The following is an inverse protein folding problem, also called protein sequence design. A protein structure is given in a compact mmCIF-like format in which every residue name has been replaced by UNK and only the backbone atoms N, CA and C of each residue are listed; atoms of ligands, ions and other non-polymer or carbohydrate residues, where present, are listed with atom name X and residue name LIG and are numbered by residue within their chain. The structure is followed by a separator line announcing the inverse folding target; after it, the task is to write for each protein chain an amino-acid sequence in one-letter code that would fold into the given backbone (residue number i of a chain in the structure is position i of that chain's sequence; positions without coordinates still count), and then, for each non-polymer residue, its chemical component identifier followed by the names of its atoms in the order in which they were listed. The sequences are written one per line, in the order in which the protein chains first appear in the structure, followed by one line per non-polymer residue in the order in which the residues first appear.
data_IF_808905805657
#
_entry.id   IF_808905805657
#
_cell.length_a   1.000
_cell.length_b   1.000
_cell.length_c   1.000
_cell.angle_alpha   90.00
_cell.angle_beta   90.00
_cell.angle_gamma   90.00
#
_symmetry.space_group_name_H-M   'P 1'
#
loop_
_entity.id
_entity.type
_entity.pdbx_description
1 polymer ?
#
# COMPACT_ATOMS: atom_id res chain seq x y z
N UNK A 1 18.85 -11.63 9.16
CA UNK A 1 17.80 -12.19 8.31
C UNK A 1 16.24 -12.12 9.17
N UNK A 2 16.45 -12.17 10.37
CA UNK A 2 14.71 -12.05 11.01
C UNK A 2 14.00 -10.72 10.84
N UNK A 3 14.96 -9.75 10.94
CA UNK A 3 14.33 -8.10 11.38
C UNK A 3 13.90 -7.41 9.53
N UNK A 4 14.86 -8.36 8.77
CA UNK A 4 14.03 -7.56 7.55
C UNK A 4 12.97 -8.10 6.91
N UNK A 5 12.87 -9.55 7.25
CA UNK A 5 11.54 -10.12 7.47
C UNK A 5 10.35 -9.54 8.23
N UNK A 6 10.33 -9.09 9.56
CA UNK A 6 9.96 -8.12 10.00
C UNK A 6 9.37 -7.04 9.70
N UNK A 7 10.22 -6.50 9.35
CA UNK A 7 9.97 -4.69 8.55
C UNK A 7 9.80 -4.94 7.70
N UNK A 8 9.57 -6.13 6.56
CA UNK A 8 8.82 -6.08 5.51
C UNK A 8 7.18 -6.80 5.96
N UNK A 9 7.30 -7.38 6.57
CA UNK A 9 6.05 -7.79 7.25
C UNK A 9 5.13 -6.70 7.62
N UNK A 10 5.51 -6.03 8.60
CA UNK A 10 5.18 -4.43 9.12
C UNK A 10 4.67 -3.86 7.93
N UNK A 11 5.76 -3.67 7.18
CA UNK A 11 5.47 -2.35 6.31
C UNK A 11 4.44 -2.85 4.89
N UNK A 12 4.41 -4.06 4.75
CA UNK A 12 3.15 -4.80 4.03
C UNK A 12 1.79 -4.35 4.40
N UNK A 13 2.03 -4.47 6.32
CA UNK A 13 0.51 -4.66 6.92
C UNK A 13 0.45 -3.10 6.53
N UNK A 14 0.86 -2.36 6.76
CA UNK A 14 0.46 -0.88 6.95
C UNK A 14 -0.20 -0.66 5.93
N UNK A 15 0.74 -0.80 4.57
CA UNK A 15 0.49 -0.35 3.39
C UNK A 15 -0.90 -1.14 3.19
N UNK A 16 -1.08 -2.10 3.58
CA UNK A 16 -2.51 -2.77 2.97
C UNK A 16 -3.85 -1.78 4.07
N UNK A 17 -3.84 -2.01 5.21
CA UNK A 17 -4.61 -1.84 6.20
C UNK A 17 -4.84 0.09 5.39
N UNK A 18 -4.04 1.05 5.61
CA UNK A 18 -4.24 1.87 5.03
C UNK A 18 -4.96 2.00 3.67
N UNK A 19 -4.02 1.36 2.99
CA UNK A 19 -4.63 1.17 1.27
C UNK A 19 -5.97 1.05 1.15
N UNK A 20 -6.45 0.05 2.52
CA UNK A 20 -7.69 -0.36 2.13
C UNK A 20 -8.68 0.41 2.71
N UNK A 21 -8.41 0.97 3.87
CA UNK A 21 -9.07 2.13 4.35
C UNK A 21 -9.33 3.25 3.86
N UNK A 22 -8.66 3.86 3.24
CA UNK A 22 -8.42 4.65 2.35
C UNK A 22 -9.56 5.17 0.68
N UNK A 23 -8.51 3.32 0.27
CA UNK A 23 -9.67 3.02 -0.86
C UNK A 23 -11.09 3.58 -0.65
N UNK A 24 -11.77 2.05 0.68
CA UNK A 24 -13.38 2.51 0.96
C UNK A 24 -13.94 3.65 1.01
N UNK A 25 -12.75 5.27 1.87
CA UNK A 25 -13.43 6.32 1.81
C UNK A 25 -13.55 7.06 0.47
N UNK A 26 -12.54 6.82 -0.31
CA UNK A 26 -12.94 7.46 -2.04
C UNK A 26 -13.84 6.30 -2.19
N UNK A 27 -14.52 5.89 -2.21
CA UNK A 27 -16.09 4.91 -2.49
C UNK A 27 -17.18 5.50 -2.15
N UNK A 28 -16.89 5.47 -0.75
CA UNK A 28 -17.79 5.93 0.41
C UNK A 28 -18.42 7.60 -0.09
N UNK A 29 -16.95 8.40 -0.08
CA UNK A 29 -17.08 9.64 -1.09
C UNK A 29 -18.14 9.53 -2.24
N UNK A 30 -17.30 8.56 -3.00
CA UNK A 30 -18.53 8.60 -4.47
C UNK A 30 -19.92 8.47 -4.19
N UNK A 31 -20.06 7.49 -3.34
CA UNK A 31 -21.59 7.00 -3.05
C UNK A 31 -22.43 8.79 -2.53
N UNK A 32 -21.93 9.61 -1.40
CA UNK A 32 -22.19 10.43 -1.05
C UNK A 32 -22.28 11.56 -2.18
N UNK A 33 -21.27 11.77 -2.85
CA UNK A 33 -21.44 12.76 -3.98
C UNK A 33 -22.51 12.12 -5.43
N UNK A 34 -23.33 10.91 -4.86
CA UNK A 34 -24.43 10.80 -5.62
C UNK A 34 -25.64 11.11 -4.70
N UNK A 35 -25.74 11.94 -3.95
CA UNK A 35 -26.71 12.33 -2.87
C UNK A 35 -27.59 11.08 -1.84
N UNK A 36 -26.53 10.16 -1.56
CA UNK A 36 -26.89 8.95 -0.56
C UNK A 36 -25.88 9.52 0.53
N UNK A 37 -27.21 9.25 1.80
CA UNK A 37 -26.06 9.97 3.30
C UNK A 37 -25.49 8.63 3.63
N UNK A 38 -24.41 8.64 4.08
CA UNK A 38 -23.38 7.36 4.40
C UNK A 38 -22.87 7.58 5.96
N UNK A 39 -23.48 7.04 7.21
CA UNK A 39 -23.14 7.45 8.33
C UNK A 39 -22.31 7.07 8.78
N UNK A 40 -21.58 7.27 9.78
CA UNK A 40 -20.20 7.24 10.53
C UNK A 40 -20.05 5.48 10.77
N UNK A 41 -21.15 5.10 11.21
CA UNK A 41 -21.28 3.53 11.39
C UNK A 41 -20.99 2.60 10.17
N UNK A 42 -21.76 3.11 9.54
CA UNK A 42 -21.56 2.47 7.96
C UNK A 42 -20.32 2.39 7.59
N UNK A 43 -19.40 3.20 7.45
CA UNK A 43 -17.84 3.48 7.20
C UNK A 43 -17.30 2.97 7.60
N UNK A 44 -17.27 2.77 9.25
CA UNK A 44 -16.70 2.15 10.24
C UNK A 44 -16.64 0.03 9.68
N UNK A 45 -18.27 -0.22 9.77
CA UNK A 45 -18.13 -1.02 9.06
C UNK A 45 -18.04 -1.55 7.88
N UNK A 46 -18.28 -0.78 6.66
CA UNK A 46 -17.98 -1.22 5.63
C UNK A 46 -16.37 -1.37 5.10
N UNK A 47 -15.23 -0.06 6.30
CA UNK A 47 -13.99 -0.44 6.08
C UNK A 47 -13.47 -1.85 7.04
N UNK A 48 -14.23 -1.88 7.90
CA UNK A 48 -14.05 -3.35 8.48
C UNK A 48 -14.17 -4.64 7.60
N UNK A 49 -15.36 -4.28 7.21
CA UNK A 49 -15.89 -5.93 5.78
C UNK A 49 -14.83 -5.74 4.67
N UNK A 50 -14.57 -4.68 4.01
CA UNK A 50 -13.49 -4.94 2.83
C UNK A 50 -12.05 -5.23 3.52
N UNK A 51 -11.74 -4.31 4.85
CA UNK A 51 -10.28 -4.94 5.31
C UNK A 51 -10.19 -6.47 5.39
N UNK A 52 -11.34 -7.50 5.77
CA UNK A 52 -11.49 -8.79 5.65
C UNK A 52 -11.50 -9.28 4.49
N UNK A 53 -12.59 -8.57 3.77
CA UNK A 53 -12.50 -9.30 2.08
C UNK A 53 -11.45 -9.03 1.52
N UNK A 54 -10.78 -7.90 1.48
CA UNK A 54 -9.80 -7.93 0.17
C UNK A 54 -8.11 -8.62 0.88
N UNK A 55 -8.33 -8.90 2.31
CA UNK A 55 -7.39 -9.51 2.71
C UNK A 55 -6.94 -10.80 1.94
N UNK A 56 -7.91 -11.64 1.86
CA UNK A 56 -7.60 -12.54 0.60
C UNK A 56 -6.89 -12.42 -0.43
N UNK A 57 -7.21 -11.11 -1.25
CA UNK A 57 -6.39 -11.44 -2.58
C UNK A 57 -5.82 -10.28 -2.55
N UNK A 58 -6.10 -9.07 -2.34
CA UNK A 58 -5.33 -8.03 -2.49
C UNK A 58 -3.49 -7.79 -1.30
N UNK A 59 -4.20 -8.27 0.02
CA UNK A 59 -2.60 -8.45 0.93
C UNK A 59 -1.72 -9.22 0.04
N UNK A 60 -1.61 -10.62 -0.82
CA UNK A 60 -0.71 -11.46 -1.21
C UNK A 60 -0.20 -10.47 -2.54
N UNK A 61 -1.17 -10.15 -3.41
CA UNK A 61 -0.73 -8.86 -4.42
C UNK A 61 0.34 -8.09 -4.52
N UNK A 62 -0.57 -7.13 -2.91
CA UNK A 62 0.82 -6.42 -2.83
C UNK A 62 1.83 -6.82 -2.00
N UNK A 63 1.61 -8.05 -1.27
CA UNK A 63 2.82 -8.34 -0.75
C UNK A 63 4.14 -8.60 -1.59
N UNK A 64 3.53 -9.48 -2.53
CA UNK A 64 4.74 -10.01 -3.43
C UNK A 64 4.74 -8.34 -4.21
N UNK A 65 4.36 -7.78 -4.67
CA UNK A 65 4.65 -5.98 -5.02
C UNK A 65 6.29 -5.41 -4.51
N UNK A 66 5.29 -5.00 -3.13
CA UNK A 66 6.27 -4.38 -2.53
C UNK A 66 7.46 -5.37 -2.13
N UNK A 67 7.50 -6.64 -1.61
CA UNK A 67 8.88 -7.60 -1.47
C UNK A 67 9.70 -7.74 -2.55
N UNK A 68 9.14 -7.94 -4.09
CA UNK A 68 9.86 -7.70 -5.15
C UNK A 68 10.45 -6.49 -5.14
N UNK A 69 9.72 -5.13 -5.06
CA UNK A 69 10.65 -3.76 -5.08
C UNK A 69 11.85 -3.50 -3.48
N UNK A 70 11.23 -3.70 -2.47
CA UNK A 70 12.16 -3.59 -2.00
C UNK A 70 13.18 -4.54 -1.85
N UNK A 71 13.01 -6.16 -1.98
CA UNK A 71 14.07 -7.02 -2.14
C UNK A 71 14.84 -5.90 -3.61
N UNK A 72 14.90 -5.58 -4.55
CA UNK A 72 15.54 -5.30 -5.90
C UNK A 72 16.25 -3.85 -5.15
N UNK A 73 15.06 -3.18 -4.20
CA UNK A 73 16.11 -1.58 -4.04
C UNK A 73 17.24 -2.41 -2.63
N UNK A 74 17.03 -3.41 -1.94
CA UNK A 74 17.96 -4.24 -1.20
C UNK A 74 19.63 -4.95 -2.24
N UNK A 75 19.25 -5.62 -2.89
CA UNK A 75 19.95 -6.18 -3.96
C UNK A 75 20.80 -4.91 -4.84
N UNK A 76 20.58 -4.21 -5.19
CA UNK A 76 20.85 -3.32 -6.40
C UNK A 76 21.83 -1.99 -5.84
N UNK A 77 20.65 -1.14 -4.94
CA UNK A 77 20.48 0.36 -4.64
C UNK A 77 21.45 0.49 -3.35
N UNK A 78 21.12 -0.84 -2.26
CA UNK A 78 21.62 -0.42 -1.22
C UNK A 78 23.26 -0.26 -1.32
N UNK A 79 23.53 -0.98 -1.87
CA UNK A 79 25.03 -1.24 -2.62
C UNK A 79 25.75 0.53 -2.65
N UNK A 80 24.82 0.80 -2.90
CA UNK A 80 25.19 2.61 -3.57
C UNK A 80 24.53 3.30 -2.10
N UNK A 81 25.05 3.19 -1.38
CA UNK A 81 25.14 3.91 -0.02
C UNK A 81 24.40 5.23 0.18
N UNK A 82 23.26 5.01 1.02
CA UNK A 82 22.45 6.18 0.94
C UNK A 82 22.04 6.24 2.66
N UNK A 83 22.67 7.51 3.72
CA UNK A 83 21.98 7.69 4.62
C UNK A 83 20.90 7.81 4.58
N UNK A 84 19.85 7.40 3.86
CA UNK A 84 18.34 8.21 3.90
C UNK A 84 17.65 6.81 3.63
N UNK A 85 17.96 5.91 4.03
CA UNK A 85 17.39 4.29 3.82
C UNK A 85 15.94 4.43 4.12
N UNK A 86 15.46 5.30 5.16
CA UNK A 86 13.95 4.93 5.61
C UNK A 86 13.08 5.59 4.17
N UNK A 87 13.51 6.79 3.66
CA UNK A 87 12.93 7.86 2.71
C UNK A 87 12.89 6.60 1.51
N UNK A 88 14.21 5.85 0.92
CA UNK A 88 14.62 5.33 -0.09
C UNK A 88 13.25 4.51 0.17
N UNK A 89 13.66 3.09 0.77
CA UNK A 89 11.98 2.24 1.30
C UNK A 89 10.42 2.88 0.98
N UNK A 90 10.27 4.37 1.58
CA UNK A 90 9.03 4.72 1.37
C UNK A 90 8.56 5.18 -0.33
N UNK A 91 9.76 5.54 -0.96
CA UNK A 91 9.76 5.67 -2.34
C UNK A 91 9.97 4.80 -3.04
N UNK A 92 10.33 3.30 -3.18
CA UNK A 92 10.12 2.60 -3.75
C UNK A 92 8.83 1.95 -3.10
N UNK A 93 8.03 1.79 -1.93
CA UNK A 93 6.99 1.65 -1.65
C UNK A 93 5.61 2.13 -2.06
N UNK A 94 5.85 3.84 -2.46
CA UNK A 94 4.96 4.18 -3.22
C UNK A 94 5.06 3.85 -4.63
N UNK A 95 5.94 4.01 -5.11
CA UNK A 95 6.31 3.39 -7.02
C UNK A 95 5.67 2.02 -6.99
N UNK A 96 5.90 1.08 -6.00
CA UNK A 96 5.31 -0.29 -6.62
C UNK A 96 3.90 -0.13 -6.29
N UNK A 97 3.09 0.94 -5.27
CA UNK A 97 1.82 0.48 -5.42
C UNK A 97 1.42 0.81 -6.35
N UNK A 98 1.89 2.30 -6.61
CA UNK A 98 1.27 3.33 -8.07
C UNK A 98 1.65 2.38 -9.28
N UNK A 99 2.28 1.89 -9.28
CA UNK A 99 2.67 0.96 -10.56
C UNK A 99 1.96 -0.50 -10.67
N UNK A 100 1.00 -0.98 -9.40
CA UNK A 100 0.56 -2.43 -9.54
C UNK A 100 -1.03 -2.12 -9.81
N UNK A 101 -1.25 -0.74 -9.18
CA UNK A 101 -2.75 -1.19 -9.60
C UNK A 101 -3.31 -0.53 -11.76
N UNK A 102 -2.30 0.21 -12.20
CA UNK A 102 -2.35 0.35 -14.04
C UNK A 102 -2.70 -1.00 -14.11
N UNK A 103 -0.92 -1.96 -13.49
CA UNK A 103 -0.28 -3.11 -14.29
C UNK A 103 -1.73 -3.80 -14.20
N UNK A 104 -2.33 -3.99 -13.09
CA UNK A 104 -3.38 -5.34 -13.27
C UNK A 104 -4.12 -4.95 -14.29
N UNK A 105 -4.82 -3.57 -14.12
CA UNK A 105 -5.90 -3.23 -14.93
C UNK A 105 -5.28 -3.58 -16.72
N UNK A 106 -3.92 -3.44 -16.87
CA UNK A 106 -3.72 -3.74 -18.13
C UNK A 106 -3.59 -4.75 -18.47
N UNK A 107 -3.28 -5.74 -17.33
CA UNK A 107 -2.96 -7.94 -17.54
C UNK A 107 -4.04 -8.20 -17.88
N UNK A 108 -5.45 -7.21 -16.68
CA UNK A 108 -7.08 -8.39 -16.44
C UNK A 108 -7.85 -7.67 -18.01
N UNK A 109 -7.12 -6.54 -18.10
CA UNK A 109 -8.33 -5.74 -18.94
C UNK A 109 -9.73 -4.74 -17.99
N UNK A 110 -9.11 -5.21 -17.21
CA UNK A 110 -10.30 -4.59 -15.74
C UNK A 110 -10.19 -3.95 -14.48
N UNK A 111 -10.35 -2.74 -13.92
CA UNK A 111 -10.22 -2.06 -12.97
C UNK A 111 -10.26 -2.65 -11.88
N UNK A 112 -9.17 -4.00 -11.04
CA UNK A 112 -9.43 -4.79 -10.21
C UNK A 112 -9.73 -3.54 -8.87
N UNK A 113 -9.72 -2.72 -8.58
CA UNK A 113 -9.40 -2.10 -7.49
C UNK A 113 -10.19 -0.88 -7.58
N UNK A 114 -11.38 -0.62 -7.47
CA UNK A 114 -12.24 0.38 -7.67
C UNK A 114 -11.99 1.60 -7.52
N UNK A 115 -11.09 2.05 -6.31
CA UNK A 115 -10.77 3.09 -5.74
C UNK A 115 -9.76 3.87 -6.69
N UNK A 116 -8.56 3.07 -7.36
CA UNK A 116 -7.49 3.69 -7.94
C UNK A 116 -8.52 3.99 -9.96
N UNK A 117 -9.41 3.92 -10.20
CA UNK A 117 -10.16 4.71 -11.00
C UNK A 117 -10.20 6.31 -10.89
N UNK A 118 -10.00 6.82 -9.91
CA UNK A 118 -9.98 7.62 -9.68
C UNK A 118 -8.03 8.45 -9.30
N UNK A 119 -7.90 9.71 -9.79
CA UNK A 119 -5.93 9.76 -9.12
C UNK A 119 -6.09 9.76 -8.28
N UNK A 120 -7.11 10.76 -7.51
CA UNK A 120 -7.09 10.81 -5.84
C UNK A 120 -7.21 9.44 -5.60
N UNK A 121 -7.81 8.63 -5.73
CA UNK A 121 -7.95 7.25 -5.18
C UNK A 121 -6.44 6.59 -5.18
N UNK A 122 -5.59 6.43 -6.12
CA UNK A 122 -4.75 6.07 -7.10
C UNK A 122 -3.19 6.98 -5.88
N UNK A 123 -3.40 7.89 -5.78
CA UNK A 123 -2.50 8.70 -4.94
C UNK A 123 -3.12 8.05 -3.31
N UNK A 124 -3.74 8.00 -3.07
CA UNK A 124 -4.18 7.62 -1.61
C UNK A 124 -3.24 6.80 -1.61
N UNK A 125 -3.68 5.20 -2.81
CA UNK A 125 -3.10 4.15 -2.14
C UNK A 125 -1.11 4.55 -2.50
N UNK A 126 -0.50 4.99 -3.38
CA UNK A 126 0.28 5.32 -3.19
C UNK A 126 1.44 5.67 -1.95
N UNK A 127 -0.04 6.73 -1.29
CA UNK A 127 1.04 7.73 -0.05
C UNK A 127 0.78 6.19 1.34
N UNK A 128 -0.38 5.61 1.00
CA UNK A 128 -0.24 4.11 1.70
C UNK A 128 1.12 3.14 1.40
N UNK A 129 1.28 2.86 -0.09
CA UNK A 129 2.39 2.42 -0.04
C UNK A 129 3.88 3.00 0.45
N UNK A 130 4.18 4.21 0.91
CA UNK A 130 5.10 5.39 0.89
C UNK A 130 4.61 4.84 2.50
N UNK A 131 3.52 5.32 3.37
CA UNK A 131 3.42 4.97 4.68
C UNK A 131 4.36 3.72 5.33
N UNK A 132 3.84 2.24 4.44
CA UNK A 132 4.56 0.95 4.84
C UNK A 132 6.28 0.85 4.63
N UNK A 133 6.13 1.29 3.76
CA UNK A 133 7.42 1.36 3.05
C UNK A 133 8.63 2.25 3.92
N UNK A 134 7.91 3.37 4.30
CA UNK A 134 8.76 4.38 5.70
C UNK A 134 8.88 3.14 7.23
N UNK A 135 7.74 2.89 7.36
CA UNK A 135 7.33 1.86 8.37
C UNK A 135 8.96 0.64 8.34
N UNK A 136 8.97 -0.05 7.18
CA UNK A 136 9.53 -1.03 6.79
C UNK A 136 11.68 -0.53 7.06
N UNK A 137 11.99 1.07 6.66
CA UNK A 137 13.18 0.91 6.81
C UNK A 137 13.67 2.10 7.70
N UNK A 138 11.96 2.58 8.84
CA UNK A 138 12.80 2.73 10.27
C UNK A 138 13.05 1.53 10.91
N UNK A 139 12.02 0.60 10.97
CA UNK A 139 13.12 -1.04 11.97
C UNK A 139 14.20 -1.65 11.46
N UNK A 140 14.59 -1.00 10.20
CA UNK A 140 15.62 -1.37 9.50
C UNK A 140 16.77 -0.60 9.38
N UNK A 141 16.70 0.67 9.58
CA UNK A 141 18.06 1.65 10.09
C UNK A 141 18.32 1.69 11.63
N UNK A 142 16.84 1.25 12.37
CA UNK A 142 17.64 1.01 13.68
C UNK A 142 18.25 -0.44 13.61
N UNK A 143 18.84 -1.19 13.16
CA UNK A 143 19.12 -2.64 13.27
C UNK A 143 20.87 -2.43 12.57
N UNK A 144 21.09 -1.25 11.70
CA UNK A 144 22.66 -0.89 11.30
C UNK A 144 23.43 -0.37 12.91
N UNK A 145 22.69 0.15 13.77
CA UNK A 145 22.91 0.90 15.32
C UNK A 145 23.34 -0.34 16.32
#
# INVERSE_FOLDING_TARGET
MIRVIFGYAIGILVSFVLGSIAGTQVVLASVQAMGLEVSWAARIEVSRADLLGLSATLLPIMALALAAGWGLYDGVISRMRSDRVTHAYALVGAGCILALHPLLALILGVDVFAPTRSLGGLLAQGIAGAAGGWCCGYIRSRSSK
#
